data_IF_353087809820
#
_entry.id   IF_353087809820
#
_cell.length_a   1.000
_cell.length_b   1.000
_cell.length_c   1.000
_cell.angle_alpha   90.00
_cell.angle_beta   90.00
_cell.angle_gamma   90.00
#
_symmetry.space_group_name_H-M   'P 1'
#
loop_
_entity.id
_entity.type
_entity.pdbx_description
1 polymer ?
#
# COMPACT_ATOMS: atom_id res chain seq x y z
N UNK A 1 -12.23 13.73 -2.40
CA UNK A 1 -11.05 13.76 -2.92
C UNK A 1 -10.55 12.43 -3.59
N UNK A 2 -11.21 11.45 -2.75
CA UNK A 2 -10.64 10.08 -2.82
C UNK A 2 -11.35 9.75 -3.96
N UNK A 3 -12.37 9.88 -4.35
CA UNK A 3 -13.57 9.06 -5.42
C UNK A 3 -13.07 9.60 -6.80
N UNK A 4 -12.36 11.25 -6.16
CA UNK A 4 -11.73 11.45 -7.72
C UNK A 4 -10.45 10.37 -8.09
N UNK A 5 -10.01 10.57 -7.32
CA UNK A 5 -8.21 9.89 -7.57
C UNK A 5 -8.50 8.69 -7.86
N UNK A 6 -9.16 7.69 -6.69
CA UNK A 6 -9.86 6.14 -7.99
C UNK A 6 -10.43 6.08 -8.78
N UNK A 7 -11.22 7.37 -9.52
CA UNK A 7 -11.89 6.74 -10.91
C UNK A 7 -10.88 6.87 -11.95
N UNK A 8 -10.03 7.69 -11.36
CA UNK A 8 -8.71 8.26 -12.55
C UNK A 8 -7.83 6.85 -12.76
N UNK A 9 -7.55 6.51 -11.46
CA UNK A 9 -6.31 5.36 -11.41
C UNK A 9 -7.04 4.31 -11.95
N UNK A 10 -8.49 3.83 -11.68
CA UNK A 10 -9.53 3.04 -12.95
C UNK A 10 -8.89 2.83 -13.80
N UNK A 11 -8.88 3.72 -15.03
CA UNK A 11 -8.53 4.11 -15.92
C UNK A 11 -7.92 3.63 -16.45
N UNK A 12 -6.52 2.85 -15.74
CA UNK A 12 -5.06 2.77 -16.04
C UNK A 12 -5.18 1.11 -15.56
N UNK A 13 -4.41 0.33 -16.14
CA UNK A 13 -4.53 -1.33 -15.86
C UNK A 13 -3.98 -0.88 -14.66
N UNK A 14 -4.25 -2.19 -13.81
CA UNK A 14 -4.07 -2.54 -12.37
C UNK A 14 -2.99 -1.98 -12.03
N UNK A 15 -1.46 -3.24 -12.29
CA UNK A 15 -0.06 -3.18 -11.94
C UNK A 15 0.34 -1.70 -12.25
N UNK A 16 -0.11 -0.87 -13.39
CA UNK A 16 0.40 0.19 -13.68
C UNK A 16 -0.21 1.60 -12.58
N UNK A 17 -1.71 1.35 -12.48
CA UNK A 17 -2.17 2.26 -11.34
C UNK A 17 -1.59 1.93 -9.89
N UNK A 18 -0.97 0.89 -9.80
CA UNK A 18 0.13 0.56 -8.57
C UNK A 18 0.83 1.24 -8.40
N UNK A 19 1.53 0.97 -9.68
CA UNK A 19 3.04 2.04 -9.42
C UNK A 19 2.78 3.45 -9.06
N UNK A 20 1.85 3.74 -10.12
CA UNK A 20 1.50 5.24 -10.11
C UNK A 20 1.47 5.85 -8.41
N UNK A 21 0.33 4.83 -7.85
CA UNK A 21 0.05 5.56 -6.67
C UNK A 21 1.07 5.14 -5.39
N UNK A 22 2.05 4.23 -6.14
CA UNK A 22 2.75 4.18 -4.42
C UNK A 22 4.38 5.22 -4.87
N UNK A 23 4.63 5.81 -6.33
CA UNK A 23 5.11 6.40 -6.52
C UNK A 23 5.11 8.27 -6.29
N UNK A 24 3.72 8.58 -6.35
CA UNK A 24 3.04 9.75 -6.11
C UNK A 24 2.52 9.64 -4.30
N UNK A 25 2.03 8.67 -3.75
CA UNK A 25 2.79 8.85 -2.45
C UNK A 25 3.78 8.86 -1.83
N UNK A 26 4.94 8.81 -2.25
CA UNK A 26 6.28 8.85 -1.67
C UNK A 26 6.27 10.58 -1.77
N UNK A 27 6.30 10.90 -3.26
CA UNK A 27 6.47 12.25 -3.71
C UNK A 27 5.29 13.29 -2.30
N UNK A 28 4.26 12.58 -2.12
CA UNK A 28 3.36 13.65 -1.50
C UNK A 28 4.20 13.53 -0.05
N UNK A 29 4.47 12.59 0.30
CA UNK A 29 5.24 12.41 1.37
C UNK A 29 6.92 13.20 1.95
N UNK A 30 7.44 13.08 0.74
CA UNK A 30 8.55 14.36 0.39
C UNK A 30 8.36 15.49 0.73
N UNK A 31 6.92 16.03 -0.02
CA UNK A 31 6.54 17.03 -0.48
C UNK A 31 5.89 17.88 1.40
N UNK A 32 5.72 16.87 2.49
CA UNK A 32 5.29 17.42 3.81
C UNK A 32 3.94 17.05 3.44
N UNK A 33 3.15 16.57 2.42
CA UNK A 33 1.11 17.35 2.27
C UNK A 33 0.64 15.80 2.81
N UNK A 34 1.39 14.82 2.77
CA UNK A 34 0.49 13.73 3.74
C UNK A 34 -0.23 14.34 4.87
N UNK A 35 1.17 15.09 5.43
CA UNK A 35 0.49 15.38 7.35
C UNK A 35 -0.63 16.65 7.39
N UNK A 36 -1.51 17.03 6.12
CA UNK A 36 -2.10 18.00 5.83
C UNK A 36 -3.43 17.03 5.26
N UNK A 37 -2.94 15.99 4.99
CA UNK A 37 -4.23 15.12 4.32
C UNK A 37 -4.26 14.05 4.96
N UNK A 38 -3.91 13.95 5.93
CA UNK A 38 -4.30 12.06 6.77
C UNK A 38 -4.00 12.51 8.45
N UNK A 39 -5.10 12.21 8.57
CA UNK A 39 -5.46 12.57 10.00
C UNK A 39 -4.71 11.04 11.26
N UNK A 40 -4.36 11.85 12.18
CA UNK A 40 -3.86 10.78 12.90
C UNK A 40 -5.07 9.61 13.08
N UNK A 41 -4.85 8.09 13.33
CA UNK A 41 -5.65 7.98 14.00
C UNK A 41 -5.96 7.82 15.86
N UNK A 42 -6.87 7.80 16.25
CA UNK A 42 -6.47 7.78 17.71
C UNK A 42 -5.81 6.36 18.15
N UNK A 43 -5.15 6.57 19.28
CA UNK A 43 -4.12 5.62 20.09
C UNK A 43 -5.49 4.14 20.19
N UNK A 44 -4.87 3.32 20.13
CA UNK A 44 -5.41 1.91 20.48
C UNK A 44 -4.25 1.41 20.84
N UNK A 45 -3.38 1.18 21.24
CA UNK A 45 -2.48 0.09 21.87
C UNK A 45 -2.61 -1.23 22.00
N UNK A 46 -1.96 -2.08 21.44
CA UNK A 46 -1.88 -3.48 21.96
C UNK A 46 -0.36 -4.02 21.49
N UNK A 47 -0.43 -5.02 22.90
CA UNK A 47 1.00 -5.85 22.84
C UNK A 47 0.67 -7.34 22.28
N UNK A 48 1.31 -7.80 21.10
CA UNK A 48 1.57 -9.00 20.21
C UNK A 48 2.86 -9.35 20.23
N UNK A 49 2.95 -10.50 20.73
CA UNK A 49 3.98 -11.21 21.00
C UNK A 49 5.38 -9.98 21.18
N UNK A 50 5.22 -9.87 22.05
CA UNK A 50 6.61 -8.75 22.60
C UNK A 50 6.64 -7.77 22.13
N UNK A 51 5.79 -7.23 21.10
CA UNK A 51 5.75 -5.50 20.61
C UNK A 51 4.47 -4.82 20.92
N UNK A 52 4.68 -3.46 21.16
CA UNK A 52 3.87 -2.61 21.18
C UNK A 52 3.11 -2.02 19.83
N UNK A 53 2.20 -2.11 19.49
CA UNK A 53 1.88 -1.63 18.46
C UNK A 53 1.14 -0.38 18.73
N UNK A 54 0.95 0.65 18.09
CA UNK A 54 -0.17 1.96 18.14
C UNK A 54 -1.50 1.61 18.11
N UNK A 55 -1.61 0.50 17.37
CA UNK A 55 -2.87 0.58 16.93
C UNK A 55 -3.34 -0.78 16.15
N UNK A 56 -4.30 -1.67 16.44
CA UNK A 56 -4.03 -3.06 15.65
C UNK A 56 -4.15 -2.90 14.05
N UNK A 57 -4.73 -1.96 13.28
CA UNK A 57 -4.46 -2.23 11.83
C UNK A 57 -2.99 -2.02 10.91
N UNK A 58 -3.12 -3.09 10.29
CA UNK A 58 -1.66 -3.22 9.86
C UNK A 58 -2.21 -2.58 8.22
N UNK A 59 -0.80 -2.65 7.82
CA UNK A 59 -1.05 -3.01 5.79
C UNK A 59 -0.25 -3.98 5.53
N UNK A 60 -0.85 -4.57 4.97
CA UNK A 60 -0.62 -6.84 4.59
C UNK A 60 0.78 -6.48 3.53
N UNK A 61 1.39 -7.97 3.20
CA UNK A 61 1.91 -7.99 2.32
C UNK A 61 1.49 -7.63 0.85
N UNK A 62 2.96 -7.51 0.41
CA UNK A 62 1.91 -7.46 -1.37
C UNK A 62 2.06 -6.18 -2.10
N UNK A 63 1.51 -5.23 -1.14
CA UNK A 63 1.53 -3.69 -1.38
C UNK A 63 2.79 -3.23 -1.54
N UNK A 64 4.08 -3.30 -0.84
CA UNK A 64 5.35 -2.99 -1.11
C UNK A 64 6.22 -3.85 -0.77
N UNK A 65 6.63 -4.81 -1.72
CA UNK A 65 6.99 -5.98 -2.11
C UNK A 65 8.62 -5.91 -1.85
N UNK A 66 9.38 -4.71 -1.60
CA UNK A 66 10.51 -4.31 -1.75
C UNK A 66 10.77 -3.50 -0.92
N UNK A 67 10.18 -3.06 0.63
CA UNK A 67 10.19 -1.41 1.29
C UNK A 67 10.89 -0.19 0.43
N UNK A 68 10.38 -0.27 -0.32
CA UNK A 68 10.57 0.87 -1.10
C UNK A 68 9.70 2.09 -0.81
N UNK A 69 8.83 1.93 -0.18
CA UNK A 69 7.61 3.01 0.25
C UNK A 69 7.21 3.23 1.82
N UNK A 70 8.60 2.80 2.97
CA UNK A 70 7.98 2.34 3.89
C UNK A 70 7.46 3.80 4.62
N UNK A 71 8.37 5.13 4.47
CA UNK A 71 8.10 5.86 5.57
C UNK A 71 6.57 6.74 4.88
N UNK A 72 6.43 6.58 4.11
CA UNK A 72 5.31 7.21 3.15
C UNK A 72 4.17 6.27 3.44
N UNK A 73 4.15 5.17 3.01
CA UNK A 73 3.25 3.81 3.62
C UNK A 73 2.77 4.26 5.59
N UNK A 74 3.96 4.54 6.58
CA UNK A 74 3.74 4.73 7.55
C UNK A 74 3.32 6.10 8.01
N UNK A 75 3.00 7.04 7.18
CA UNK A 75 2.64 8.30 7.07
C UNK A 75 1.11 8.08 7.23
N UNK A 76 0.45 7.18 6.45
CA UNK A 76 -0.84 6.95 6.66
C UNK A 76 -1.72 6.10 7.73
N UNK A 77 -0.87 5.99 8.92
CA UNK A 77 -1.59 5.81 9.97
C UNK A 77 -1.33 4.35 10.64
N UNK A 78 -0.86 3.07 10.15
CA UNK A 78 -0.85 2.12 10.28
C UNK A 78 -0.15 2.20 11.72
N UNK A 79 -0.49 1.02 12.16
CA UNK A 79 -0.08 0.39 13.62
C UNK A 79 1.52 -0.05 13.01
N UNK A 80 1.32 -0.72 12.08
CA UNK A 80 2.57 -1.69 11.43
C UNK A 80 2.30 -1.50 9.88
N UNK A 81 3.63 -2.35 9.04
CA UNK A 81 3.20 -2.22 8.09
C UNK A 81 4.46 -3.78 7.49
N UNK A 82 3.23 -4.27 6.87
CA UNK A 82 4.33 -5.88 6.69
C UNK A 82 4.77 -5.57 5.36
N UNK A 83 6.00 -5.79 4.83
CA UNK A 83 6.69 -5.69 3.83
C UNK A 83 6.73 -7.25 2.75
N UNK A 84 7.08 -6.73 1.69
CA UNK A 84 7.42 -8.61 0.59
C UNK A 84 6.31 -8.97 0.00
N UNK A 85 6.04 -10.14 -0.36
CA UNK A 85 7.17 -11.23 -0.25
C UNK A 85 8.36 -10.84 -0.98
N UNK A 86 9.62 -10.89 -0.26
CA UNK A 86 10.70 -11.36 -0.94
C UNK A 86 11.16 -12.56 -1.00
N UNK A 87 12.42 -13.05 -2.10
CA UNK A 87 13.03 -14.19 -2.40
C UNK A 87 14.46 -13.95 -2.07
N UNK A 88 15.09 -15.42 -1.90
CA UNK A 88 16.50 -14.92 -1.98
C UNK A 88 17.40 -13.83 -2.70
N UNK A 89 16.68 -14.32 -3.72
CA UNK A 89 17.01 -13.95 -5.11
C UNK A 89 15.89 -12.86 -5.91
N UNK A 90 15.97 -12.04 -6.65
CA UNK A 90 15.00 -11.74 -7.25
C UNK A 90 14.92 -12.00 -8.73
N UNK A 91 13.51 -12.02 -8.78
CA UNK A 91 12.77 -12.89 -9.87
C UNK A 91 11.34 -12.06 -10.53
N UNK A 92 11.03 -11.92 -11.52
CA UNK A 92 10.05 -11.07 -12.41
C UNK A 92 8.81 -11.20 -11.94
N UNK A 93 8.28 -12.42 -11.63
CA UNK A 93 7.03 -13.41 -11.15
C UNK A 93 6.39 -13.60 -12.22
N UNK A 94 5.51 -13.71 -12.34
CA UNK A 94 4.19 -14.25 -13.53
C UNK A 94 4.35 -13.03 -15.06
N UNK A 95 3.85 -13.46 -16.41
CA UNK A 95 4.14 -12.73 -17.21
C UNK A 95 2.53 -11.72 -17.10
N UNK A 96 2.80 -10.91 -17.51
CA UNK A 96 1.65 -9.59 -17.79
C UNK A 96 0.76 -10.24 -18.63
N UNK A 97 -0.78 -10.00 -18.58
CA UNK A 97 -1.50 -9.25 -17.13
C UNK A 97 -1.83 -10.09 -15.88
N UNK A 98 -1.45 -9.60 -15.16
CA UNK A 98 -1.18 -10.72 -13.74
C UNK A 98 -1.61 -10.00 -12.26
N UNK A 99 -2.62 -9.01 -12.66
CA UNK A 99 -3.57 -8.24 -11.65
C UNK A 99 -5.02 -7.67 -12.54
N UNK A 100 -6.05 -7.66 -11.81
CA UNK A 100 -7.21 -7.67 -12.17
C UNK A 100 -8.68 -6.92 -11.11
N UNK A 101 -9.03 -6.20 -11.06
CA UNK A 101 -9.90 -5.47 -10.45
C UNK A 101 -11.44 -6.07 -10.76
N UNK A 102 -12.00 -6.48 -9.76
CA UNK A 102 -13.88 -6.51 -9.97
C UNK A 102 -14.38 -5.10 -9.27
N UNK A 103 -14.35 -4.01 -9.64
CA UNK A 103 -15.01 -2.83 -9.09
C UNK A 103 -16.27 -3.45 -8.09
N UNK A 104 -17.38 -3.85 -8.76
CA UNK A 104 -19.25 -4.07 -8.70
C UNK A 104 -18.52 -4.84 -7.25
N UNK A 105 -17.06 -5.68 -7.01
CA UNK A 105 -17.33 -6.81 -5.98
C UNK A 105 -16.73 -6.06 -4.46
N UNK A 106 -15.62 -5.19 -4.92
CA UNK A 106 -14.94 -4.82 -4.46
C UNK A 106 -13.49 -5.36 -4.42
N UNK A 107 -13.03 -6.54 -5.27
CA UNK A 107 -12.17 -7.29 -5.19
C UNK A 107 -11.40 -7.20 -6.02
N UNK A 108 -10.21 -8.07 -5.77
CA UNK A 108 -9.05 -8.07 -6.78
C UNK A 108 -8.42 -9.57 -6.98
N UNK A 109 -8.08 -9.53 -8.45
CA UNK A 109 -7.77 -11.19 -8.01
C UNK A 109 -5.91 -10.62 -8.97
N UNK A 110 -4.90 -11.30 -8.11
CA UNK A 110 -3.54 -11.44 -9.03
C UNK A 110 -2.84 -12.95 -8.97
N UNK A 111 -1.74 -12.83 -9.29
CA UNK A 111 -1.19 -13.92 -10.11
C UNK A 111 -0.05 -13.38 -10.10
N UNK A 112 0.92 -12.42 -9.50
CA UNK A 112 1.48 -11.54 -9.48
C UNK A 112 2.82 -12.80 -9.43
N UNK A 113 3.02 -13.81 -9.29
CA UNK A 113 4.28 -15.10 -8.69
C UNK A 113 4.90 -13.67 -8.03
#
# INVERSE_FOLDING_TARGET
>A
MYGLLRSLLFRFPAEQAHNLALNSLDIAHKLGLLNLAVSKPADCPVNVMGLDFPNPVGLAAGLDKNADHLDALGALGFGFVEVGTVTPLAQPGNPMPRMFRLPEHQAIINRMG
#
